data_IF_339152058942
#
_entry.id   IF_339152058942
#
_cell.length_a   1.000
_cell.length_b   1.000
_cell.length_c   1.000
_cell.angle_alpha   90.00
_cell.angle_beta   90.00
_cell.angle_gamma   90.00
#
_symmetry.space_group_name_H-M   'P 1'
#
loop_
_entity.id
_entity.type
_entity.pdbx_description
1 polymer ?
#
# COMPACT_ATOMS: atom_id res chain seq x y z
N UNK A 1 -6.39 5.79 -9.53
CA UNK A 1 -7.64 6.46 -9.34
C UNK A 1 -7.25 7.77 -8.40
N UNK A 2 -8.31 8.61 -8.74
CA UNK A 2 -8.87 9.89 -8.02
C UNK A 2 -9.36 9.76 -6.75
N UNK A 3 -9.49 10.96 -5.54
CA UNK A 3 -9.70 10.40 -4.47
C UNK A 3 -11.58 10.37 -4.26
N UNK A 4 -11.67 10.24 -5.50
CA UNK A 4 -13.27 10.30 -5.94
C UNK A 4 -13.56 8.71 -6.54
N UNK A 5 -12.80 8.24 -6.77
CA UNK A 5 -12.81 7.03 -7.23
C UNK A 5 -13.06 6.63 -9.04
N UNK A 6 -12.59 7.91 -9.45
CA UNK A 6 -12.73 8.01 -11.18
C UNK A 6 -11.29 7.42 -11.14
N UNK A 7 -11.41 6.77 -12.33
CA UNK A 7 -10.15 6.17 -13.32
C UNK A 7 -10.40 6.36 -14.70
N UNK A 8 -8.72 6.95 -14.98
CA UNK A 8 -8.67 7.23 -16.62
C UNK A 8 -8.90 6.27 -17.26
N UNK A 9 -8.60 4.65 -17.16
CA UNK A 9 -9.01 3.47 -17.89
C UNK A 9 -10.72 3.17 -17.12
N UNK A 10 -11.86 2.67 -18.25
CA UNK A 10 -12.81 2.25 -18.06
C UNK A 10 -12.77 1.10 -18.17
N UNK A 11 -12.49 0.01 -16.84
CA UNK A 11 -12.43 -1.36 -16.64
C UNK A 11 -14.27 -2.45 -17.28
N UNK A 12 -14.78 -1.39 -17.12
CA UNK A 12 -16.13 -2.28 -17.80
C UNK A 12 -15.94 -2.36 -19.30
N UNK A 13 -14.95 -1.80 -20.15
CA UNK A 13 -14.37 -2.12 -21.46
C UNK A 13 -13.21 -2.84 -21.58
N UNK A 14 -13.00 -3.61 -20.71
CA UNK A 14 -11.69 -4.90 -20.79
C UNK A 14 -12.40 -6.32 -20.01
N UNK A 15 -13.66 -6.19 -19.84
CA UNK A 15 -14.39 -7.63 -19.20
C UNK A 15 -13.29 -9.04 -19.13
N UNK A 16 -13.46 -8.99 -20.76
CA UNK A 16 -12.52 -10.12 -21.12
C UNK A 16 -11.50 -10.76 -20.22
N UNK A 17 -10.67 -9.17 -20.24
CA UNK A 17 -9.28 -9.37 -19.57
C UNK A 17 -9.48 -9.50 -18.10
N UNK A 18 -10.44 -8.68 -17.30
CA UNK A 18 -10.62 -9.16 -15.95
C UNK A 18 -11.22 -10.19 -15.74
N UNK A 19 -11.94 -11.20 -16.68
CA UNK A 19 -12.19 -12.21 -16.01
C UNK A 19 -11.46 -13.73 -16.47
N UNK A 20 -10.21 -13.23 -16.94
CA UNK A 20 -9.21 -14.18 -16.85
C UNK A 20 -8.26 -14.15 -15.83
N UNK A 21 -8.23 -13.00 -15.10
CA UNK A 21 -7.37 -12.65 -14.01
C UNK A 21 -7.91 -13.63 -12.79
N UNK A 22 -6.63 -13.58 -11.78
CA UNK A 22 -7.02 -14.48 -10.66
C UNK A 22 -7.77 -13.46 -9.56
N UNK A 23 -7.34 -12.00 -9.88
CA UNK A 23 -7.52 -10.98 -9.01
C UNK A 23 -6.64 -9.48 -9.67
N UNK A 24 -7.26 -8.35 -9.35
CA UNK A 24 -6.81 -7.40 -9.51
C UNK A 24 -6.74 -6.43 -8.52
N UNK A 25 -4.62 -5.87 -8.32
CA UNK A 25 -4.10 -4.98 -7.34
C UNK A 25 -4.12 -3.63 -7.86
N UNK A 26 -3.89 -2.64 -7.05
CA UNK A 26 -3.93 -0.98 -7.43
C UNK A 26 -2.90 -0.81 -6.06
N UNK A 27 -2.22 -0.19 -6.51
CA UNK A 27 -1.25 0.93 -5.73
C UNK A 27 -1.45 2.81 -6.23
N UNK A 28 -1.65 2.82 -4.81
CA UNK A 28 -1.44 4.74 -5.36
C UNK A 28 -0.30 4.95 -5.24
N UNK A 29 0.09 6.04 -6.68
CA UNK A 29 1.21 7.01 -6.21
C UNK A 29 0.87 8.30 -6.58
N UNK A 30 1.95 9.28 -5.86
CA UNK A 30 1.69 10.84 -5.51
C UNK A 30 2.17 10.63 -7.59
N UNK A 31 2.69 10.11 -8.08
CA UNK A 31 2.92 10.79 -9.29
C UNK A 31 2.08 11.86 -10.44
N UNK A 32 0.30 11.19 -9.68
CA UNK A 32 -0.73 11.78 -10.45
C UNK A 32 -0.43 13.45 -10.07
N UNK A 33 0.03 13.62 -9.07
CA UNK A 33 0.12 15.21 -8.21
C UNK A 33 0.73 15.85 -9.47
N UNK A 34 1.08 14.97 -11.04
CA UNK A 34 2.00 15.61 -11.98
C UNK A 34 0.85 15.55 -13.79
N UNK A 35 -0.03 14.69 -13.34
CA UNK A 35 -0.60 14.60 -14.71
C UNK A 35 -1.99 14.39 -14.54
N UNK A 36 -2.91 15.36 -15.35
CA UNK A 36 -4.14 15.38 -15.59
C UNK A 36 -5.15 16.00 -14.95
N UNK A 37 -5.20 16.14 -13.46
CA UNK A 37 -6.65 16.67 -12.52
C UNK A 37 -5.41 17.95 -12.26
N UNK A 38 -4.07 18.31 -12.39
CA UNK A 38 -3.67 19.44 -12.22
C UNK A 38 -4.78 21.14 -12.49
N UNK A 39 -4.69 21.07 -13.68
CA UNK A 39 -5.61 22.13 -14.27
C UNK A 39 -7.04 22.51 -13.30
N UNK A 40 -7.47 21.80 -11.99
CA UNK A 40 -8.70 22.16 -11.87
C UNK A 40 -8.83 22.18 -10.11
N UNK A 41 -8.12 21.26 -9.93
CA UNK A 41 -8.15 21.19 -7.99
C UNK A 41 -6.88 22.05 -7.10
N UNK A 42 -7.39 22.58 -6.19
CA UNK A 42 -6.31 22.91 -5.18
C UNK A 42 -5.53 21.90 -4.72
N UNK A 43 -4.07 22.36 -4.98
CA UNK A 43 -2.62 21.48 -4.75
C UNK A 43 -2.89 21.39 -3.11
N UNK A 44 -2.83 20.44 -2.32
CA UNK A 44 -2.40 19.99 -0.95
C UNK A 44 -1.26 20.83 -1.09
N UNK A 45 -1.18 21.59 0.05
CA UNK A 45 -0.12 22.56 0.46
C UNK A 45 0.72 22.24 1.36
N UNK A 46 0.15 21.49 2.27
CA UNK A 46 0.78 21.03 3.80
C UNK A 46 0.48 19.50 3.59
N UNK A 47 1.57 18.93 5.00
CA UNK A 47 1.53 17.74 5.14
C UNK A 47 0.15 17.05 5.21
N UNK A 48 -0.28 17.54 6.34
CA UNK A 48 -1.82 16.81 6.08
C UNK A 48 -3.04 17.01 5.20
N UNK A 49 -3.09 18.13 4.48
CA UNK A 49 -3.71 17.87 3.32
C UNK A 49 -3.63 17.02 1.97
N UNK A 50 -2.02 16.36 2.25
CA UNK A 50 -1.20 15.62 1.18
C UNK A 50 -1.72 13.81 1.51
N UNK A 51 -1.48 13.60 2.97
CA UNK A 51 -1.88 12.38 3.56
C UNK A 51 -3.80 12.32 3.39
N UNK A 52 -4.83 13.41 3.38
CA UNK A 52 -5.97 13.09 3.64
C UNK A 52 -6.02 12.57 1.97
N UNK A 53 -6.09 13.39 0.88
CA UNK A 53 -5.88 13.07 0.05
C UNK A 53 -5.49 11.56 -0.54
N UNK A 54 -4.23 11.22 -0.26
CA UNK A 54 -3.78 9.65 -0.08
C UNK A 54 -5.28 8.84 -0.05
N UNK A 55 -5.04 9.44 1.51
CA UNK A 55 -5.92 8.23 2.24
C UNK A 55 -7.67 8.49 1.15
N UNK A 56 -7.96 9.20 1.08
CA UNK A 56 -9.44 9.01 0.43
C UNK A 56 -9.21 8.39 -0.97
N UNK A 57 -8.23 8.77 -1.35
CA UNK A 57 -7.65 7.41 -2.92
C UNK A 57 -7.69 5.99 -2.35
N UNK A 58 -7.08 5.63 -0.65
CA UNK A 58 -6.89 4.25 -0.75
C UNK A 58 -7.81 3.85 -0.59
N UNK A 59 -9.36 4.81 0.47
CA UNK A 59 -10.62 4.40 0.58
C UNK A 59 -11.48 4.05 -0.33
N UNK A 60 -11.35 4.73 -1.83
CA UNK A 60 -12.44 4.26 -3.07
C UNK A 60 -11.88 3.34 -4.04
N UNK A 61 -9.94 3.17 -3.70
CA UNK A 61 -9.58 1.81 -3.85
C UNK A 61 -9.95 0.47 -3.18
N UNK A 62 -10.03 0.39 -2.14
CA UNK A 62 -10.87 -0.32 -0.88
C UNK A 62 -12.21 -0.45 -0.89
N UNK A 63 -13.15 0.61 -1.58
CA UNK A 63 -14.67 0.47 -1.97
C UNK A 63 -15.05 0.18 -3.46
N UNK A 64 -14.05 -0.34 -4.46
CA UNK A 64 -13.67 -0.54 -5.77
C UNK A 64 -14.04 -2.37 -5.44
N UNK A 65 -15.44 -2.42 -5.99
CA UNK A 65 -15.22 -4.27 -6.59
C UNK A 65 -14.63 -4.52 -7.51
N UNK A 66 -13.33 -3.96 -8.31
CA UNK A 66 -12.44 -3.99 -8.97
C UNK A 66 -11.23 -5.00 -8.68
N UNK A 67 -10.89 -4.02 -7.47
CA UNK A 67 -9.46 -4.30 -7.32
C UNK A 67 -9.72 -5.63 -6.03
N UNK A 68 -9.03 -6.66 -6.00
CA UNK A 68 -8.94 -7.33 -4.65
C UNK A 68 -7.81 -7.02 -3.67
N UNK A 69 -6.87 -6.32 -3.67
CA UNK A 69 -5.69 -6.46 -3.58
C UNK A 69 -4.84 -4.78 -3.44
N UNK A 70 -4.71 -4.07 -2.23
CA UNK A 70 -4.14 -2.81 -2.26
C UNK A 70 -2.66 -2.86 -2.20
N UNK A 71 -1.38 -2.94 -2.63
CA UNK A 71 -0.25 -2.51 -3.00
C UNK A 71 0.18 -1.41 -2.06
N UNK A 72 1.20 -1.58 -1.37
CA UNK A 72 1.99 -0.93 -0.12
C UNK A 72 1.52 0.47 0.17
N UNK A 73 0.08 0.32 0.78
CA UNK A 73 -0.53 1.71 1.42
C UNK A 73 0.61 2.79 1.63
N UNK A 74 0.55 4.13 1.56
CA UNK A 74 0.87 4.74 1.77
C UNK A 74 2.60 5.14 1.82
N UNK A 75 2.66 3.60 0.91
CA UNK A 75 4.29 4.15 0.76
C UNK A 75 5.14 5.28 -0.37
N UNK A 76 4.50 5.33 -1.20
CA UNK A 76 4.17 6.61 -2.32
C UNK A 76 3.90 7.72 -1.45
N UNK A 77 2.84 7.92 -0.83
CA UNK A 77 2.88 8.93 0.41
C UNK A 77 4.01 9.62 1.21
N UNK A 78 4.64 8.36 2.33
CA UNK A 78 5.79 8.74 2.71
C UNK A 78 7.11 9.31 2.04
N UNK A 79 7.74 8.00 1.09
CA UNK A 79 8.37 8.43 0.39
C UNK A 79 8.40 9.84 -0.30
N UNK A 80 6.83 10.72 -0.28
CA UNK A 80 6.74 12.13 -1.23
C UNK A 80 7.13 12.84 0.15
N UNK A 81 6.67 12.74 1.15
CA UNK A 81 6.78 13.35 2.01
C UNK A 81 8.24 13.77 2.80
N UNK A 82 8.82 12.30 2.77
CA UNK A 82 10.54 12.96 3.13
C UNK A 82 11.15 13.42 2.05
N UNK A 83 10.82 13.25 0.44
CA UNK A 83 11.62 13.81 -0.56
C UNK A 83 11.08 15.45 -0.45
N UNK A 84 10.49 15.50 0.08
CA UNK A 84 9.86 17.05 -0.30
C UNK A 84 10.30 17.61 1.44
N UNK A 85 10.47 17.05 2.22
CA UNK A 85 11.04 17.81 3.66
C UNK A 85 9.93 18.02 4.58
N UNK A 86 8.64 17.55 4.39
CA UNK A 86 7.28 17.58 5.13
C UNK A 86 7.57 16.00 6.42
N UNK A 87 8.18 15.00 5.95
CA UNK A 87 8.44 14.09 7.20
C UNK A 87 9.77 14.04 7.34
N UNK A 88 10.82 13.32 8.39
CA UNK A 88 12.01 12.86 8.20
C UNK A 88 12.80 11.88 8.57
N UNK A 89 11.51 10.60 8.11
CA UNK A 89 11.39 9.24 7.89
C UNK A 89 10.51 9.42 6.52
N UNK A 90 10.82 7.99 5.99
CA UNK A 90 10.11 6.78 5.16
C UNK A 90 9.19 6.23 5.24
N UNK A 91 9.06 6.52 7.08
CA UNK A 91 8.17 5.13 8.28
C UNK A 91 6.49 5.99 7.95
N UNK A 92 5.94 4.93 8.02
CA UNK A 92 4.31 4.87 7.67
C UNK A 92 3.91 5.38 9.99
N UNK A 93 5.17 5.50 10.63
CA UNK A 93 4.63 6.70 11.55
C UNK A 93 4.52 8.38 11.20
N UNK A 94 4.67 8.35 9.99
CA UNK A 94 4.23 9.92 9.66
C UNK A 94 2.82 10.21 9.21
N UNK A 95 2.21 8.73 9.06
CA UNK A 95 1.02 8.83 9.28
C UNK A 95 -0.04 8.89 10.57
N UNK A 96 -0.91 9.66 10.22
CA UNK A 96 -2.23 9.50 11.57
C UNK A 96 -2.53 8.66 11.77
N UNK A 97 -2.63 7.67 13.38
CA UNK A 97 -2.93 5.92 13.52
C UNK A 97 -4.35 6.46 12.89
N UNK A 98 -5.10 7.53 13.06
CA UNK A 98 -6.45 7.35 12.23
C UNK A 98 -7.02 6.91 11.58
N UNK A 99 -6.12 7.49 10.58
CA UNK A 99 -6.19 7.19 9.11
C UNK A 99 -5.87 5.99 9.14
N UNK A 100 -4.91 5.18 9.29
CA UNK A 100 -4.71 3.84 9.32
C UNK A 100 -5.69 2.93 10.25
N UNK A 101 -6.39 3.25 10.93
CA UNK A 101 -7.30 2.53 11.87
C UNK A 101 -8.68 2.66 10.69
N UNK A 102 -9.15 3.85 10.06
CA UNK A 102 -10.07 3.45 8.87
C UNK A 102 -9.52 2.83 8.14
N UNK A 103 -8.37 2.97 7.70
CA UNK A 103 -7.33 2.00 6.19
C UNK A 103 -7.87 0.64 6.37
N UNK A 104 -7.84 0.12 7.79
CA UNK A 104 -7.80 -0.93 8.43
C UNK A 104 -9.22 -1.74 8.45
N UNK A 105 -10.02 -1.17 8.92
CA UNK A 105 -11.70 -0.99 8.79
C UNK A 105 -12.38 -1.65 7.58
N UNK A 106 -12.00 -0.56 6.78
CA UNK A 106 -12.32 -0.60 5.69
C UNK A 106 -11.54 -1.80 4.81
N UNK A 107 -10.43 -2.30 4.65
CA UNK A 107 -9.51 -3.36 3.90
C UNK A 107 -10.74 -4.51 4.98
N UNK A 108 -10.84 -5.11 5.45
CA UNK A 108 -12.01 -5.98 6.49
C UNK A 108 -13.18 -5.76 5.72
N UNK A 109 -13.85 -4.74 5.99
CA UNK A 109 -15.33 -4.52 5.62
C UNK A 109 -15.34 -5.35 4.12
N UNK A 110 -14.56 -4.75 3.10
CA UNK A 110 -14.28 -5.13 1.99
C UNK A 110 -13.99 -6.18 1.30
N UNK A 111 -13.37 -6.68 2.37
CA UNK A 111 -12.47 -8.37 2.23
C UNK A 111 -11.38 -8.46 1.27
N UNK A 112 -10.67 -6.56 1.66
CA UNK A 112 -9.66 -6.61 0.64
C UNK A 112 -7.76 -7.10 1.37
N UNK A 113 -7.55 -7.66 0.17
CA UNK A 113 -5.77 -7.93 0.63
C UNK A 113 -5.26 -6.59 1.04
N UNK A 114 -4.54 -6.60 1.76
CA UNK A 114 -3.57 -5.32 2.33
C UNK A 114 -1.35 -6.01 2.00
N UNK A 115 -1.19 -5.79 1.11
CA UNK A 115 0.07 -5.34 0.67
C UNK A 115 1.48 -5.61 1.72
N UNK A 116 1.80 -6.20 2.50
CA UNK A 116 3.19 -6.00 3.12
C UNK A 116 4.43 -5.90 2.24
N UNK A 117 4.85 -4.73 1.83
CA UNK A 117 6.29 -4.44 0.89
C UNK A 117 7.46 -4.84 1.49
N UNK A 118 8.05 -5.62 1.34
CA UNK A 118 9.39 -6.04 1.51
C UNK A 118 10.39 -4.76 1.60
N UNK A 119 10.50 -4.44 0.04
CA UNK A 119 11.42 -3.55 0.37
C UNK A 119 11.90 -2.33 1.37
N UNK A 120 11.24 -1.73 1.81
CA UNK A 120 11.68 -0.74 2.90
C UNK A 120 12.26 -1.47 4.04
N UNK A 121 11.62 -2.55 3.86
CA UNK A 121 11.70 -3.33 5.45
C UNK A 121 13.54 -4.08 4.79
N UNK A 122 13.34 -4.40 3.88
CA UNK A 122 15.12 -4.71 3.53
C UNK A 122 16.24 -3.76 3.30
N UNK A 123 15.84 -2.40 3.19
CA UNK A 123 16.29 -1.30 2.78
C UNK A 123 16.81 -0.90 4.20
N UNK A 124 16.03 -1.15 5.22
CA UNK A 124 16.00 -0.85 6.84
C UNK A 124 17.41 -1.81 7.14
N UNK A 125 17.46 -2.61 7.03
CA UNK A 125 18.33 -3.90 7.53
C UNK A 125 19.45 -4.22 7.09
N UNK A 126 19.85 -3.22 5.48
CA UNK A 126 21.07 -3.10 4.93
C UNK A 126 21.75 -2.04 5.98
N UNK A 127 20.59 -1.20 6.23
CA UNK A 127 20.89 0.37 6.80
C UNK A 127 21.20 1.36 6.03
N UNK A 128 20.66 0.98 5.00
CA UNK A 128 20.37 2.52 4.13
C UNK A 128 19.84 3.35 4.48
N UNK A 129 20.50 4.62 4.52
CA UNK A 129 20.00 6.11 5.02
C UNK A 129 18.48 6.33 4.47
N UNK A 130 17.66 7.07 5.20
CA UNK A 130 16.47 7.53 5.02
C UNK A 130 15.43 6.33 5.38
N UNK A 131 15.67 4.71 5.76
CA UNK A 131 14.81 3.72 6.02
C UNK A 131 14.93 3.44 7.25
N UNK A 132 15.76 4.53 8.34
CA UNK A 132 15.33 4.72 9.51
C UNK A 132 14.22 3.97 9.98
N UNK A 133 13.55 3.39 10.80
CA UNK A 133 12.09 2.97 11.79
C UNK A 133 10.80 2.89 10.78
N UNK A 134 11.17 2.04 9.71
CA UNK A 134 10.35 1.15 8.79
C UNK A 134 9.60 0.15 9.41
N UNK A 135 10.60 -0.67 10.78
CA UNK A 135 10.10 -2.03 11.39
C UNK A 135 8.88 -1.04 12.13
N UNK A 136 9.36 -0.37 13.15
CA UNK A 136 8.40 0.20 14.04
C UNK A 136 6.92 0.36 13.17
N UNK A 137 7.09 1.42 12.22
CA UNK A 137 5.75 1.86 11.63
C UNK A 137 5.17 0.61 10.45
N UNK A 138 5.56 0.08 10.26
CA UNK A 138 4.93 -1.54 9.90
C UNK A 138 4.45 -2.54 10.91
N UNK A 139 5.30 -2.91 12.09
CA UNK A 139 4.75 -3.51 13.27
C UNK A 139 3.43 -2.32 13.57
N UNK A 140 3.01 -1.39 13.85
CA UNK A 140 2.22 -0.62 14.07
C UNK A 140 0.69 -1.28 13.24
N UNK A 141 1.19 -0.49 12.11
CA UNK A 141 0.34 -0.78 11.13
C UNK A 141 0.08 -2.36 10.81
N UNK A 142 0.77 -3.33 10.72
CA UNK A 142 0.22 -4.49 10.71
C UNK A 142 -0.59 -4.91 11.59
N UNK A 143 -0.50 -4.51 13.35
CA UNK A 143 -1.11 -4.94 14.41
C UNK A 143 -2.41 -4.30 14.40
N UNK A 144 -2.30 -3.03 13.59
CA UNK A 144 -4.20 -2.91 13.30
C UNK A 144 -4.82 -3.01 12.41
N UNK A 145 -4.25 -3.86 11.09
CA UNK A 145 -4.47 -4.38 9.89
C UNK A 145 -5.33 -6.02 10.39
N UNK A 146 -4.26 -6.33 11.58
CA UNK A 146 -4.68 -7.68 12.45
C UNK A 146 -5.88 -7.40 13.42
N UNK A 147 -5.93 -6.36 13.72
CA UNK A 147 -6.92 -5.84 14.93
C UNK A 147 -7.96 -6.06 14.75
N UNK A 148 -8.30 -5.42 13.18
CA UNK A 148 -9.48 -4.80 12.71
C UNK A 148 -9.99 -6.29 11.79
N UNK A 149 -9.18 -7.07 11.69
CA UNK A 149 -9.20 -8.75 10.62
C UNK A 149 -9.18 -8.59 9.27
N UNK A 150 -8.24 -7.52 9.02
CA UNK A 150 -7.93 -6.97 7.20
C UNK A 150 -7.04 -8.59 7.28
N UNK A 151 -7.15 -8.66 5.93
CA UNK A 151 -6.39 -10.00 4.94
C UNK A 151 -5.00 -9.31 4.70
N UNK A 152 -3.85 -10.11 4.69
CA UNK A 152 -2.21 -9.44 4.16
C UNK A 152 -1.95 -10.36 3.18
N UNK A 153 -1.11 -9.72 2.54
CA UNK A 153 -0.34 -9.88 1.44
C UNK A 153 1.13 -9.43 1.58
N UNK A 154 2.52 -10.32 0.58
CA UNK A 154 3.28 -10.33 0.61
C UNK A 154 3.73 -9.99 -0.63
N UNK A 155 4.70 -8.28 -0.48
CA UNK A 155 4.89 -8.42 -2.02
C UNK A 155 6.27 -8.25 -1.56
N UNK A 156 7.28 -8.16 -3.07
CA UNK A 156 8.78 -8.19 -3.15
C UNK A 156 8.64 -6.55 -3.94
N UNK A 157 8.02 -6.27 -4.73
CA UNK A 157 7.91 -5.14 -5.64
C UNK A 157 9.09 -4.84 -6.19
N UNK A 158 9.51 -6.23 -7.12
CA UNK A 158 10.80 -6.31 -7.91
C UNK A 158 10.55 -6.03 -8.99
N UNK A 159 11.33 -4.79 -9.36
CA UNK A 159 10.91 -4.29 -10.86
C UNK A 159 11.98 -5.25 -11.63
N UNK A 160 13.56 -5.20 -11.62
CA UNK A 160 14.48 -5.41 -12.02
C UNK A 160 14.91 -7.13 -11.61
N UNK A 161 15.73 -7.77 -12.73
CA UNK A 161 16.21 -8.92 -12.13
C UNK A 161 17.80 -8.46 -12.37
N UNK A 162 18.24 -8.10 -11.24
CA UNK A 162 19.74 -7.73 -11.33
C UNK A 162 20.48 -8.53 -10.33
N UNK A 163 21.67 -8.28 -9.81
CA UNK A 163 22.82 -9.09 -9.00
C UNK A 163 22.28 -8.48 -7.52
N UNK A 164 21.63 -7.67 -6.79
CA UNK A 164 21.24 -7.46 -5.81
C UNK A 164 19.41 -7.75 -5.29
N UNK A 165 18.98 -8.17 -6.85
CA UNK A 165 17.52 -8.22 -6.81
C UNK A 165 17.04 -9.50 -8.13
N UNK A 166 16.36 -10.33 -7.38
CA UNK A 166 16.19 -11.50 -7.85
C UNK A 166 14.62 -11.45 -8.20
N UNK A 167 13.88 -12.28 -9.22
CA UNK A 167 13.28 -13.21 -9.28
C UNK A 167 13.10 -14.32 -8.84
N UNK A 168 11.77 -14.90 -8.37
CA UNK A 168 10.97 -13.84 -7.50
C UNK A 168 11.92 -13.18 -6.52
N UNK A 169 11.33 -11.96 -6.26
CA UNK A 169 11.80 -11.01 -5.42
C UNK A 169 11.73 -11.24 -3.79
N UNK A 170 12.24 -11.16 -3.06
CA UNK A 170 12.69 -11.23 -1.63
C UNK A 170 11.33 -10.56 -0.86
N UNK A 171 10.93 -11.51 0.14
CA UNK A 171 9.82 -11.21 0.88
C UNK A 171 9.54 -11.95 2.26
N UNK A 172 10.90 -12.15 2.55
CA UNK A 172 11.54 -12.79 4.09
C UNK A 172 11.66 -11.69 5.55
N UNK A 173 11.84 -10.38 4.74
CA UNK A 173 11.60 -9.61 6.20
C UNK A 173 9.60 -9.22 6.39
N UNK A 174 8.81 -9.27 5.14
CA UNK A 174 7.75 -9.09 5.23
C UNK A 174 7.09 -10.34 6.07
N UNK A 175 7.56 -11.21 5.18
CA UNK A 175 6.84 -12.48 6.38
C UNK A 175 7.45 -12.47 7.85
N UNK A 176 8.60 -12.33 8.58
CA UNK A 176 9.04 -11.99 9.93
C UNK A 176 8.45 -11.43 10.18
N UNK A 177 7.69 -9.90 9.92
CA UNK A 177 7.27 -9.09 10.95
C UNK A 177 6.12 -9.24 10.94
N UNK A 178 4.88 -9.85 9.93
CA UNK A 178 3.82 -10.19 9.99
C UNK A 178 3.57 -11.56 11.36
N UNK A 179 4.89 -12.34 11.02
CA UNK A 179 4.72 -13.79 12.31
C UNK A 179 4.91 -12.60 13.52
N UNK A 180 6.07 -12.07 14.05
CA UNK A 180 6.59 -10.95 14.81
C UNK A 180 5.24 -10.33 15.68
N UNK A 181 4.29 -9.55 14.59
CA UNK A 181 2.89 -8.98 15.00
C UNK A 181 1.90 -9.64 15.51
N UNK A 182 1.86 -11.16 15.41
CA UNK A 182 0.95 -11.94 16.03
C UNK A 182 0.43 -12.78 14.33
N UNK A 183 0.35 -12.41 13.18
CA UNK A 183 -0.34 -13.17 12.21
C UNK A 183 0.39 -14.19 11.75
N UNK A 184 -0.51 -14.96 11.58
CA UNK A 184 -0.69 -16.94 11.27
C UNK A 184 -0.68 -16.73 9.58
N UNK A 185 -0.87 -18.26 8.83
CA UNK A 185 -1.56 -18.58 7.59
C UNK A 185 -2.80 -18.16 7.47
N UNK A 186 -3.92 -18.27 8.26
CA UNK A 186 -5.37 -18.12 8.19
C UNK A 186 -5.39 -16.22 8.09
N UNK A 187 -4.65 -15.42 8.26
CA UNK A 187 -4.46 -13.51 8.37
C UNK A 187 -3.81 -13.45 6.63
N UNK A 188 -3.67 -14.32 5.98
CA UNK A 188 -3.36 -14.43 4.75
C UNK A 188 -4.12 -14.42 3.83
N UNK A 189 -4.33 -13.26 3.07
CA UNK A 189 -4.35 -12.84 1.72
C UNK A 189 -4.26 -13.77 0.74
N UNK A 190 -5.18 -14.92 -0.01
CA UNK A 190 -4.94 -15.69 -0.90
C UNK A 190 -5.95 -15.09 -2.80
N UNK A 191 -5.51 -15.60 -3.71
CA UNK A 191 -6.24 -15.39 -4.45
C UNK A 191 -7.00 -16.92 -5.13
N UNK A 192 -8.21 -16.08 -4.94
CA UNK A 192 -9.50 -17.28 -5.43
C UNK A 192 -8.57 -18.26 -6.11
N UNK A 193 -9.32 -19.28 -5.47
CA UNK A 193 -8.59 -20.88 -6.35
C UNK A 193 -7.42 -21.58 -6.04
N UNK A 194 -6.80 -20.94 -5.33
CA UNK A 194 -5.18 -21.08 -4.43
C UNK A 194 -5.51 -21.73 -3.32
N UNK A 195 -6.14 -22.83 -2.90
CA UNK A 195 -6.05 -23.65 -1.37
C UNK A 195 -5.03 -24.94 -1.39
#
# INVERSE_FOLDING_TARGET
MDSEGHSPVKPSLHKEVIEAMNYLSAASHLGELWTYEYGKSRIPIDKLEIIEYEHKKHLSILRSELFDVVLHPYGSTVAWLYREGYAKTLSLKEIPEAYLREFAEYAALYGKGVEINNVPLAAEKEGVKGYERITEGYETFIKILLEKGAKLTIGSDCHYCDKHWHWPGWTKEAAQIIKRCGGSDEDLWLPKGIR
#
